data_IF_784363339459
#
_entry.id   IF_784363339459
#
_cell.length_a   1.000
_cell.length_b   1.000
_cell.length_c   1.000
_cell.angle_alpha   90.00
_cell.angle_beta   90.00
_cell.angle_gamma   90.00
#
_symmetry.space_group_name_H-M   'P 1'
#
loop_
_entity.id
_entity.type
_entity.pdbx_description
1 polymer ?
#
# COMPACT_ATOMS: atom_id res chain seq x y z
N UNK A 1 6.41 21.16 -55.18
CA UNK A 1 6.32 20.12 -55.40
C UNK A 1 7.61 19.24 -54.82
N UNK A 2 7.91 20.22 -53.51
CA UNK A 2 8.94 19.72 -52.39
C UNK A 2 9.13 19.86 -51.25
N UNK A 3 8.33 18.50 -51.06
CA UNK A 3 8.01 18.10 -49.49
C UNK A 3 8.44 16.96 -49.02
N UNK A 4 9.20 15.88 -49.47
CA UNK A 4 9.38 14.78 -49.03
C UNK A 4 10.40 13.93 -48.97
N UNK A 5 11.48 14.69 -48.86
CA UNK A 5 12.66 14.04 -48.79
C UNK A 5 13.46 14.89 -47.34
N UNK A 6 13.10 14.93 -46.22
CA UNK A 6 13.90 14.88 -44.96
C UNK A 6 13.94 14.14 -43.82
N UNK A 7 13.13 13.15 -43.99
CA UNK A 7 13.09 12.10 -42.83
C UNK A 7 13.81 10.77 -43.03
N UNK A 8 14.88 10.83 -43.46
CA UNK A 8 16.00 9.38 -43.39
C UNK A 8 17.67 10.31 -42.89
N UNK A 9 17.45 10.61 -42.02
CA UNK A 9 18.88 11.09 -41.45
C UNK A 9 19.18 11.26 -39.81
N UNK A 10 17.93 10.58 -39.05
CA UNK A 10 18.13 10.27 -37.56
C UNK A 10 18.39 8.89 -37.07
N UNK A 11 18.79 8.11 -37.53
CA UNK A 11 18.77 6.61 -37.09
C UNK A 11 20.24 5.82 -37.08
N UNK A 12 21.01 6.78 -36.34
CA UNK A 12 22.44 6.49 -36.50
C UNK A 12 23.23 7.08 -34.99
N UNK A 13 22.69 7.00 -34.04
CA UNK A 13 23.36 7.38 -32.65
C UNK A 13 22.79 6.56 -31.52
N UNK A 14 22.27 5.29 -31.62
CA UNK A 14 22.34 4.43 -30.28
C UNK A 14 23.72 3.30 -30.63
N UNK A 15 24.19 2.75 -29.54
CA UNK A 15 25.20 1.67 -29.14
C UNK A 15 26.65 2.96 -29.03
N UNK A 16 26.71 3.32 -27.89
CA UNK A 16 28.03 2.87 -26.74
C UNK A 16 27.99 2.11 -25.61
N UNK A 17 27.91 0.97 -25.51
CA UNK A 17 28.05 0.04 -24.29
C UNK A 17 29.47 0.54 -23.51
N UNK A 18 28.60 0.40 -22.07
CA UNK A 18 29.97 -0.72 -21.38
C UNK A 18 30.34 0.05 -19.97
N UNK A 19 29.46 0.19 -18.84
CA UNK A 19 30.04 0.09 -17.91
C UNK A 19 31.21 0.47 -16.92
N UNK A 20 30.39 1.65 -16.36
CA UNK A 20 31.15 2.42 -14.90
C UNK A 20 29.80 2.41 -13.75
N UNK A 21 29.31 1.10 -13.43
CA UNK A 21 28.78 1.02 -11.50
C UNK A 21 28.66 -0.13 -11.54
N UNK A 22 30.48 -0.69 -11.08
CA UNK A 22 30.70 -1.76 -9.87
C UNK A 22 31.42 -1.60 -9.03
N UNK A 23 31.82 -0.47 -8.26
CA UNK A 23 32.89 -0.25 -7.38
C UNK A 23 31.89 -0.97 -6.18
N UNK A 24 31.46 -2.21 -6.11
CA UNK A 24 31.47 -2.81 -5.24
C UNK A 24 32.48 -3.12 -4.39
N UNK A 25 32.94 -2.23 -3.83
CA UNK A 25 34.08 -2.92 -2.80
C UNK A 25 33.48 -3.52 -1.50
N UNK A 26 33.79 -5.30 -2.15
CA UNK A 26 33.45 -6.19 -1.17
C UNK A 26 34.35 -5.62 0.05
N UNK A 27 33.45 -5.84 1.80
CA UNK A 27 33.76 -6.11 2.95
C UNK A 27 34.97 -6.49 2.95
N UNK A 28 35.80 -5.02 3.59
CA UNK A 28 36.47 -4.73 4.33
C UNK A 28 36.10 -4.81 5.69
N UNK A 29 36.09 -6.25 6.26
CA UNK A 29 36.25 -6.40 7.52
C UNK A 29 36.59 -5.34 8.64
N UNK A 30 36.29 -4.25 8.93
CA UNK A 30 36.97 -3.04 10.25
C UNK A 30 37.50 -4.07 11.26
N UNK A 31 38.56 -4.01 10.86
CA UNK A 31 39.31 -4.22 12.34
C UNK A 31 39.65 -3.13 13.87
N UNK A 32 38.64 -2.16 13.34
CA UNK A 32 38.43 -0.71 14.02
C UNK A 32 37.33 -0.98 14.39
N UNK A 33 36.96 -0.81 15.86
CA UNK A 33 35.60 -0.52 16.68
C UNK A 33 34.88 0.54 15.74
N UNK A 34 34.29 0.60 15.20
CA UNK A 34 33.25 1.51 14.00
C UNK A 34 32.49 2.55 14.90
N UNK A 35 33.24 3.10 16.01
CA UNK A 35 32.69 4.39 17.02
C UNK A 35 31.30 4.75 15.79
N UNK A 36 29.81 4.60 16.29
CA UNK A 36 28.96 4.62 15.40
C UNK A 36 29.07 6.18 15.42
N UNK A 37 28.59 6.83 14.27
CA UNK A 37 28.60 8.33 13.64
C UNK A 37 27.46 9.10 14.99
N UNK A 38 26.75 8.48 14.91
CA UNK A 38 25.95 9.11 16.07
C UNK A 38 26.43 9.45 17.35
N UNK A 39 27.69 9.03 17.84
CA UNK A 39 27.78 9.48 19.42
C UNK A 39 28.20 10.64 19.35
N UNK A 40 29.25 11.34 18.40
CA UNK A 40 29.97 12.19 18.67
C UNK A 40 29.02 13.60 17.93
N UNK A 41 27.66 13.36 17.21
CA UNK A 41 27.43 14.18 17.18
C UNK A 41 26.76 15.72 18.61
N UNK A 42 27.20 16.37 17.98
CA UNK A 42 26.66 17.64 19.01
C UNK A 42 25.19 17.71 19.62
N UNK A 43 24.72 17.77 20.59
CA UNK A 43 23.29 17.80 21.36
C UNK A 43 22.66 18.46 20.19
N UNK A 44 23.02 19.55 20.26
CA UNK A 44 22.22 20.59 18.78
C UNK A 44 21.74 19.85 17.80
N UNK A 45 22.42 18.90 17.10
CA UNK A 45 22.55 18.02 16.23
C UNK A 45 21.29 16.70 15.99
N UNK A 46 21.42 15.90 17.26
CA UNK A 46 20.40 15.22 17.51
C UNK A 46 18.77 15.70 17.91
N UNK A 47 19.35 16.74 18.53
CA UNK A 47 18.12 17.24 19.05
C UNK A 47 17.40 17.58 17.92
N UNK A 48 17.35 18.23 16.62
CA UNK A 48 17.05 18.79 15.68
C UNK A 48 16.53 17.17 14.76
N UNK A 49 17.50 16.80 14.65
CA UNK A 49 16.83 15.43 14.15
C UNK A 49 15.90 14.42 14.49
N UNK A 50 15.59 14.13 15.95
CA UNK A 50 14.87 14.11 17.12
C UNK A 50 13.80 14.86 16.43
N UNK A 51 13.58 15.98 16.47
CA UNK A 51 12.36 16.96 16.15
C UNK A 51 11.83 16.84 14.88
N UNK A 52 12.87 16.38 13.67
CA UNK A 52 12.35 15.85 12.33
C UNK A 52 11.71 14.67 12.31
N UNK A 53 12.01 13.93 13.05
CA UNK A 53 11.39 12.48 12.89
C UNK A 53 10.24 12.31 13.55
N UNK A 54 9.98 13.01 14.94
CA UNK A 54 9.10 13.27 16.08
C UNK A 54 7.36 13.81 14.41
N UNK A 55 8.08 15.49 13.77
CA UNK A 55 7.29 15.84 12.64
C UNK A 55 6.86 14.60 11.36
N UNK A 56 8.23 14.48 11.39
CA UNK A 56 7.56 13.09 9.96
C UNK A 56 6.46 12.21 10.59
N UNK A 57 6.11 11.43 11.85
CA UNK A 57 6.04 9.96 12.18
C UNK A 57 4.66 10.72 12.49
N UNK A 58 4.14 12.19 12.75
CA UNK A 58 3.18 12.86 13.21
C UNK A 58 2.25 12.82 11.48
N UNK A 59 3.02 13.51 10.35
CA UNK A 59 2.67 13.72 8.96
C UNK A 59 2.09 12.40 8.64
N UNK A 60 2.97 11.41 8.72
CA UNK A 60 3.02 9.98 8.16
C UNK A 60 1.56 9.39 8.64
N UNK A 61 1.27 9.57 10.07
CA UNK A 61 -0.02 9.14 11.02
C UNK A 61 -1.05 9.84 10.54
N UNK A 62 -1.36 11.17 10.10
CA UNK A 62 -2.48 11.87 9.77
C UNK A 62 -2.60 11.73 8.43
N UNK A 63 -1.62 11.02 7.17
CA UNK A 63 -1.47 10.53 6.06
C UNK A 63 -2.41 9.25 6.35
N UNK A 64 -2.31 8.26 6.86
CA UNK A 64 -2.86 7.07 6.86
C UNK A 64 -4.61 7.33 7.24
N UNK A 65 -4.89 8.39 8.34
CA UNK A 65 -5.68 8.37 8.68
C UNK A 65 -6.99 9.06 7.31
N UNK A 66 -6.21 9.80 6.98
CA UNK A 66 -6.99 10.55 5.48
C UNK A 66 -7.01 9.57 4.80
N UNK A 67 -6.43 8.02 4.33
CA UNK A 67 -6.78 7.34 3.47
C UNK A 67 -7.59 6.05 4.31
N UNK A 68 -7.88 6.22 5.44
CA UNK A 68 -9.06 5.59 6.19
C UNK A 68 -10.08 6.40 5.51
N UNK A 69 -10.28 7.27 5.64
CA UNK A 69 -11.74 8.44 5.14
C UNK A 69 -11.29 8.14 3.85
N UNK A 70 -10.42 8.52 2.88
CA UNK A 70 -10.75 8.24 1.84
C UNK A 70 -11.37 6.68 1.06
N UNK A 71 -10.82 5.60 1.84
CA UNK A 71 -11.20 4.09 1.39
C UNK A 71 -12.60 4.06 1.93
N UNK A 72 -12.88 4.74 3.03
CA UNK A 72 -14.48 4.82 3.26
C UNK A 72 -14.95 5.50 2.25
N UNK A 73 -15.22 6.21 1.61
CA UNK A 73 -15.89 6.90 0.54
C UNK A 73 -15.71 6.15 -0.51
N UNK A 74 -14.60 5.65 -1.05
CA UNK A 74 -14.88 4.82 -2.17
C UNK A 74 -15.68 3.76 -1.73
N UNK A 75 -15.46 3.26 -0.28
CA UNK A 75 -16.51 2.30 -0.25
C UNK A 75 -18.02 2.34 -0.38
N UNK A 76 -18.35 3.50 0.37
CA UNK A 76 -19.96 4.17 0.27
C UNK A 76 -20.33 4.39 -1.25
N UNK A 77 -19.77 5.17 -2.22
CA UNK A 77 -19.78 5.31 -3.54
C UNK A 77 -20.24 4.04 -4.26
N UNK A 78 -19.52 2.93 -4.42
CA UNK A 78 -19.57 2.12 -4.85
C UNK A 78 -21.07 1.26 -3.98
N UNK A 79 -21.23 1.13 -2.52
CA UNK A 79 -22.44 0.71 -1.88
C UNK A 79 -23.98 1.37 -2.52
N UNK A 80 -23.69 2.83 -2.88
CA UNK A 80 -24.56 3.53 -3.72
C UNK A 80 -25.08 3.14 -4.96
N UNK A 81 -24.07 3.31 -5.57
CA UNK A 81 -24.33 2.79 -7.18
C UNK A 81 -24.51 1.22 -7.20
N UNK A 82 -24.19 0.56 -6.31
CA UNK A 82 -24.51 -0.72 -6.40
C UNK A 82 -25.73 -1.41 -5.71
N UNK A 83 -25.81 -0.30 -4.94
CA UNK A 83 -27.58 -0.70 -4.73
C UNK A 83 -28.72 -0.44 -5.67
N UNK A 84 -28.42 0.49 -6.54
CA UNK A 84 -28.87 0.71 -7.74
C UNK A 84 -29.05 0.22 -8.98
N UNK A 85 -27.94 -0.28 -9.20
CA UNK A 85 -27.46 -0.86 -10.32
C UNK A 85 -27.35 -2.64 -10.23
N UNK A 86 -27.49 -3.18 -9.07
CA UNK A 86 -26.89 -4.66 -8.57
C UNK A 86 -25.84 -5.33 -9.67
N UNK A 87 -24.97 -4.67 -9.85
CA UNK A 87 -23.61 -5.12 -10.90
C UNK A 87 -22.87 -4.13 -10.98
N UNK A 88 -21.35 -4.21 -11.13
CA UNK A 88 -20.21 -3.37 -11.32
C UNK A 88 -19.60 -3.06 -12.39
N UNK A 89 -20.16 -1.73 -12.51
CA UNK A 89 -19.43 -1.55 -14.31
C UNK A 89 -17.79 -1.24 -14.11
N UNK A 90 -17.02 -1.09 -15.80
CA UNK A 90 -15.57 -1.07 -15.31
C UNK A 90 -14.83 0.22 -14.46
N UNK A 91 -15.71 1.10 -14.40
CA UNK A 91 -15.26 2.51 -13.15
C UNK A 91 -15.62 1.98 -11.67
N UNK A 92 -16.31 1.27 -11.45
CA UNK A 92 -16.50 0.71 -10.13
C UNK A 92 -15.01 -0.17 -10.40
N UNK A 93 -14.80 -1.10 -10.98
CA UNK A 93 -13.76 -2.31 -10.83
C UNK A 93 -12.35 -1.08 -10.70
N UNK A 94 -12.25 0.12 -11.28
CA UNK A 94 -11.18 0.97 -11.31
C UNK A 94 -10.99 1.64 -10.07
N UNK A 95 -12.29 2.12 -9.46
CA UNK A 95 -12.66 2.33 -8.03
C UNK A 95 -11.97 1.01 -6.96
N UNK A 96 -12.47 -0.21 -7.08
CA UNK A 96 -11.54 -1.52 -6.42
C UNK A 96 -10.41 -1.69 -6.51
N UNK A 97 -9.45 -1.26 -7.54
CA UNK A 97 -8.07 -1.14 -8.28
C UNK A 97 -7.78 -0.09 -6.93
N UNK A 98 -8.06 0.88 -6.86
CA UNK A 98 -7.70 2.36 -6.22
C UNK A 98 -7.73 2.25 -4.33
N UNK A 99 -8.80 1.54 -4.22
CA UNK A 99 -9.16 0.99 -2.92
C UNK A 99 -8.21 -0.01 -2.45
N UNK A 100 -7.65 -1.45 -3.48
CA UNK A 100 -6.57 -1.75 -2.65
C UNK A 100 -5.58 -1.13 -2.82
N UNK A 101 -4.96 -0.45 -3.79
CA UNK A 101 -3.65 0.31 -3.42
C UNK A 101 -3.72 1.34 -1.98
N UNK A 102 -4.62 1.81 -1.86
CA UNK A 102 -4.95 2.78 -0.89
C UNK A 102 -4.11 1.86 0.76
N UNK A 103 -5.50 0.63 0.43
CA UNK A 103 -5.19 -0.54 1.43
C UNK A 103 -4.12 -0.80 2.29
N UNK A 104 -3.43 -1.03 0.90
CA UNK A 104 -2.08 -1.93 0.81
C UNK A 104 -0.98 -0.95 1.53
N UNK A 105 -1.35 0.72 1.62
CA UNK A 105 -0.20 1.47 1.96
C UNK A 105 -0.70 1.83 3.69
N UNK A 106 -2.21 1.34 3.89
CA UNK A 106 -2.39 1.61 5.14
C UNK A 106 -1.47 0.19 5.64
N UNK A 107 -1.58 -0.80 5.12
CA UNK A 107 -1.59 -2.18 5.47
C UNK A 107 0.42 -2.09 5.96
N UNK A 108 0.87 -1.56 5.30
CA UNK A 108 2.25 -1.54 5.10
C UNK A 108 2.36 -0.14 5.91
N UNK A 109 2.26 1.21 6.46
CA UNK A 109 2.06 1.78 7.77
C UNK A 109 1.75 1.33 8.87
N UNK A 110 0.88 0.62 9.07
CA UNK A 110 0.81 -0.39 9.99
C UNK A 110 2.13 -1.46 10.95
N UNK A 111 2.59 -1.70 9.58
CA UNK A 111 4.25 -2.35 9.73
C UNK A 111 3.75 -3.98 9.05
N UNK A 112 2.36 -3.90 8.41
CA UNK A 112 2.00 -5.51 7.72
C UNK A 112 3.09 -5.77 6.75
N UNK A 113 4.31 -6.55 6.96
CA UNK A 113 5.18 -7.13 6.31
C UNK A 113 4.70 -7.13 4.30
N UNK A 114 5.99 -6.82 3.40
CA UNK A 114 5.71 -7.06 2.05
C UNK A 114 5.86 -8.52 1.58
N UNK A 115 6.93 -8.79 2.65
CA UNK A 115 7.64 -9.94 2.12
C UNK A 115 6.28 -11.28 2.33
N UNK A 116 6.22 -11.50 0.73
CA UNK A 116 5.98 -13.23 0.45
C UNK A 116 4.85 -13.11 0.00
N UNK A 117 3.47 -11.90 -0.50
CA UNK A 117 2.76 -12.18 -1.19
C UNK A 117 2.03 -10.92 -2.17
N UNK A 118 3.38 -10.98 -3.17
CA UNK A 118 2.81 -10.73 -4.80
C UNK A 118 2.55 -11.67 -5.22
N UNK A 119 0.70 -11.59 -5.60
CA UNK A 119 0.06 -12.66 -5.63
C UNK A 119 -0.17 -14.00 -4.61
N UNK A 120 -1.15 -13.18 -4.33
CA UNK A 120 -2.17 -14.55 -2.91
C UNK A 120 -2.10 -15.17 -4.60
N UNK A 121 -1.69 -16.26 -4.84
CA UNK A 121 -1.96 -17.69 -5.13
C UNK A 121 -3.40 -18.20 -4.45
N UNK A 122 -4.21 -18.32 -5.08
CA UNK A 122 -5.86 -18.71 -4.44
C UNK A 122 -5.47 -20.00 -3.98
N UNK A 123 -4.26 -20.82 -4.24
CA UNK A 123 -4.07 -21.72 -3.24
C UNK A 123 -3.47 -21.85 -1.84
N UNK A 124 -2.91 -20.41 -1.11
CA UNK A 124 -2.28 -19.95 -0.30
C UNK A 124 -2.88 -19.84 0.85
N UNK A 125 -3.82 -20.83 1.20
CA UNK A 125 -5.31 -21.03 2.20
C UNK A 125 -4.48 -21.63 3.19
N UNK A 126 -3.10 -21.32 3.81
CA UNK A 126 -2.35 -22.18 4.81
C UNK A 126 -1.32 -21.15 5.70
N UNK A 127 -1.73 -20.49 6.23
CA UNK A 127 -0.67 -19.71 7.41
C UNK A 127 -2.31 -19.23 8.49
N UNK A 128 -1.96 -19.93 9.19
CA UNK A 128 -2.96 -19.64 10.55
C UNK A 128 -2.63 -18.62 11.29
N UNK A 129 -3.18 -17.18 11.17
CA UNK A 129 -3.05 -16.36 12.32
C UNK A 129 -4.55 -15.92 13.17
N UNK A 130 -5.18 -16.69 13.78
CA UNK A 130 -6.53 -16.73 14.33
C UNK A 130 -7.19 -15.56 14.41
N UNK A 131 -8.71 -15.20 14.22
CA UNK A 131 -9.55 -14.35 14.66
C UNK A 131 -10.06 -13.50 13.83
N UNK A 132 -10.26 -13.51 12.66
CA UNK A 132 -11.61 -13.51 12.29
C UNK A 132 -12.28 -14.67 11.36
N UNK A 133 -13.21 -14.90 11.74
CA UNK A 133 -14.03 -16.51 11.11
C UNK A 133 -14.22 -16.24 9.64
N UNK A 134 -13.76 -17.17 8.65
CA UNK A 134 -13.75 -17.68 7.50
C UNK A 134 -14.92 -17.49 6.72
N UNK A 135 -14.92 -17.18 5.33
CA UNK A 135 -15.04 -17.34 4.04
C UNK A 135 -16.71 -17.47 4.12
N UNK A 136 -17.17 -16.29 3.90
CA UNK A 136 -18.65 -16.23 3.00
C UNK A 136 -18.25 -15.67 1.89
N UNK A 137 -17.51 -16.15 0.45
CA UNK A 137 -17.92 -15.84 -0.69
C UNK A 137 -19.53 -14.45 -0.49
N UNK A 138 -19.23 -13.62 -0.66
CA UNK A 138 -20.20 -12.59 -0.29
C UNK A 138 -21.69 -13.58 -1.38
N UNK A 139 -22.66 -13.08 -0.92
CA UNK A 139 -24.21 -14.19 -1.70
C UNK A 139 -24.55 -13.98 -3.31
N UNK A 140 -23.91 -12.18 -3.38
CA UNK A 140 -24.42 -11.43 -4.53
C UNK A 140 -22.93 -10.42 -4.22
N UNK A 141 -23.37 -9.54 -5.23
CA UNK A 141 -22.14 -8.33 -5.19
C UNK A 141 -22.83 -7.42 -4.65
N UNK A 142 -24.14 -7.16 -4.09
CA UNK A 142 -24.51 -6.61 -3.26
C UNK A 142 -23.97 -6.39 -1.76
N UNK A 143 -24.27 -7.66 -1.66
CA UNK A 143 -24.15 -8.47 -0.49
C UNK A 143 -22.34 -8.11 0.27
N UNK A 144 -21.54 -8.34 -1.38
CA UNK A 144 -20.30 -7.79 -1.09
C UNK A 144 -19.71 -6.73 -1.24
N UNK A 145 -20.58 -5.76 -1.41
CA UNK A 145 -19.94 -4.26 -1.17
C UNK A 145 -20.67 -3.40 0.09
N UNK A 146 -21.44 -4.06 0.54
CA UNK A 146 -22.29 -3.96 1.85
C UNK A 146 -21.30 -4.68 2.72
N UNK A 147 -20.83 -5.73 2.71
CA UNK A 147 -20.01 -6.13 3.96
C UNK A 147 -18.48 -5.40 3.57
N UNK A 148 -17.87 -5.05 2.63
CA UNK A 148 -17.11 -4.03 2.30
C UNK A 148 -16.90 -2.72 2.77
N UNK A 149 -18.05 -1.83 2.69
CA UNK A 149 -18.38 -1.20 3.25
C UNK A 149 -18.53 -1.20 4.73
N UNK A 150 -19.43 -1.86 5.60
CA UNK A 150 -19.28 -2.26 6.78
C UNK A 150 -17.63 -2.15 7.36
N UNK A 151 -16.99 -3.62 6.82
CA UNK A 151 -15.27 -3.53 7.07
C UNK A 151 -14.75 -2.29 7.02
N UNK A 152 -15.04 -1.86 6.05
CA UNK A 152 -14.15 -0.01 6.08
C UNK A 152 -14.29 0.77 7.07
N UNK A 153 -15.95 0.56 7.65
CA UNK A 153 -16.38 1.37 8.70
C UNK A 153 -15.42 1.08 9.94
N UNK A 154 -15.04 -0.38 10.34
CA UNK A 154 -14.70 -0.66 11.23
C UNK A 154 -13.24 -0.18 10.97
N UNK A 155 -12.47 -0.38 9.73
CA UNK A 155 -10.95 0.02 9.62
C UNK A 155 -10.72 1.22 9.88
N UNK A 156 -11.41 2.39 10.06
CA UNK A 156 -11.43 3.59 10.19
C UNK A 156 -12.02 3.60 11.41
N UNK A 157 -12.36 3.18 12.22
CA UNK A 157 -12.20 3.41 13.50
C UNK A 157 -11.37 2.54 14.44
N UNK A 158 -11.06 1.53 13.70
CA UNK A 158 -9.57 0.63 14.43
C UNK A 158 -8.94 1.75 14.10
N UNK A 159 -8.75 2.56 12.96
CA UNK A 159 -7.03 3.82 12.54
C UNK A 159 -7.45 4.56 13.40
N UNK A 160 -8.14 5.10 14.19
CA UNK A 160 -8.64 6.59 14.63
C UNK A 160 -8.04 5.99 16.19
N UNK A 161 -8.13 4.48 16.52
CA UNK A 161 -7.82 4.05 17.71
C UNK A 161 -6.22 3.74 18.18
N UNK A 162 -5.47 4.07 16.75
CA UNK A 162 -4.17 4.01 16.92
C UNK A 162 -3.30 5.43 17.29
N UNK A 163 -1.94 5.44 17.58
CA UNK A 163 -1.36 6.21 17.84
C UNK A 163 -0.28 6.00 16.88
N UNK A 164 0.68 7.35 16.55
CA UNK A 164 2.08 7.09 15.67
C UNK A 164 3.30 6.04 16.27
N UNK A 165 3.08 5.72 17.28
CA UNK A 165 3.89 4.84 18.09
C UNK A 165 3.64 3.46 18.09
N UNK A 166 2.14 2.89 17.52
CA UNK A 166 1.40 1.88 18.02
C UNK A 166 1.23 0.96 16.42
N UNK A 167 1.93 -0.54 16.44
CA UNK A 167 1.54 -0.95 15.45
C UNK A 167 -0.07 -2.04 15.54
N UNK A 168 -1.22 -1.67 15.09
CA UNK A 168 -2.15 -2.16 15.74
C UNK A 168 -2.40 -3.60 15.30
N UNK A 169 -2.43 -4.54 15.72
CA UNK A 169 -3.27 -5.82 14.99
C UNK A 169 -4.39 -6.07 14.93
N UNK A 170 -5.32 -5.47 15.53
CA UNK A 170 -6.71 -5.47 14.89
C UNK A 170 -6.57 -4.57 13.79
N UNK A 171 -6.23 -3.19 13.50
CA UNK A 171 -6.24 -2.73 12.67
C UNK A 171 -5.58 -3.69 11.27
N UNK A 172 -4.75 -4.25 11.85
CA UNK A 172 -3.63 -5.11 10.36
C UNK A 172 -5.22 -6.11 9.99
N UNK A 173 -5.28 -6.66 10.59
CA UNK A 173 -6.69 -7.83 10.41
C UNK A 173 -8.03 -7.37 9.64
N UNK A 174 -8.54 -5.89 10.30
CA UNK A 174 -8.91 -5.45 9.41
C UNK A 174 -9.07 -5.01 8.35
N UNK A 175 -7.80 -4.51 7.88
CA UNK A 175 -7.15 -4.10 6.91
C UNK A 175 -6.91 -5.28 5.90
N UNK A 176 -6.74 -6.64 6.21
CA UNK A 176 -6.03 -7.73 4.98
C UNK A 176 -7.82 -8.12 4.74
N UNK A 177 -8.83 -7.84 5.78
CA UNK A 177 -10.04 -8.03 6.20
C UNK A 177 -11.06 -7.59 4.65
N UNK A 178 -10.62 -5.98 4.23
CA UNK A 178 -11.10 -5.34 3.56
C UNK A 178 -10.61 -5.66 1.96
N UNK A 179 -9.05 -6.43 2.08
CA UNK A 179 -8.26 -6.01 0.98
C UNK A 179 -8.94 -7.61 0.73
N UNK A 180 -8.99 -8.34 1.25
CA UNK A 180 -9.61 -9.82 0.83
C UNK A 180 -10.60 -10.17 0.18
N UNK A 181 -11.98 -8.75 0.87
CA UNK A 181 -13.70 -8.34 0.18
C UNK A 181 -12.91 -7.88 -1.27
N UNK A 182 -12.02 -6.83 -1.28
CA UNK A 182 -12.03 -5.94 -2.66
C UNK A 182 -11.35 -6.86 -3.59
N UNK A 183 -10.53 -7.78 -3.71
CA UNK A 183 -10.31 -8.71 -4.19
C UNK A 183 -11.18 -9.55 -5.44
N UNK A 184 -12.41 -10.18 -4.34
CA UNK A 184 -13.27 -11.31 -4.70
C UNK A 184 -13.85 -10.09 -5.43
N UNK A 185 -14.40 -9.01 -4.96
CA UNK A 185 -15.51 -8.11 -5.95
C UNK A 185 -14.83 -7.48 -7.21
N UNK A 186 -13.36 -7.26 -7.18
CA UNK A 186 -12.87 -6.79 -8.74
C UNK A 186 -12.91 -8.24 -9.41
N UNK A 187 -12.87 -9.00 -9.40
CA UNK A 187 -12.95 -10.30 -10.41
C UNK A 187 -14.41 -10.95 -10.32
N UNK A 188 -15.54 -10.23 -9.43
CA UNK A 188 -16.78 -11.00 -9.61
C UNK A 188 -17.18 -10.81 -10.81
N UNK A 189 -18.04 -12.32 -11.50
CA UNK A 189 -18.57 -12.02 -12.63
C UNK A 189 -19.96 -13.15 -12.36
#
# INVERSE_FOLDING_TARGET
MVLRSAFLSIFLLTIAVGGALAQNADNTTSLFPQRDPREDQPKSIKEQLDKLRIEQEKKDHQAMLVRGDEALKISEELDTKVSTNAQLDTKDRQKLESLEKILTKIRNELGGDDDGGSALDPAADQSESDEVKPNERPKDVVDGIKSLRSTTIKLVDELKKTTRFTISATAIQTTNAVLRITRILKFWN
#
